data_IF_338350357593
#
_entry.id   IF_338350357593
#
_cell.length_a   1.000
_cell.length_b   1.000
_cell.length_c   1.000
_cell.angle_alpha   90.00
_cell.angle_beta   90.00
_cell.angle_gamma   90.00
#
_symmetry.space_group_name_H-M   'P 1'
#
loop_
_entity.id
_entity.type
_entity.pdbx_description
1 polymer ?
#
# COMPACT_ATOMS: atom_id res chain seq x y z
N UNK A 1 3.80 -20.65 -5.43
CA UNK A 1 3.85 -19.63 -5.13
C UNK A 1 2.90 -18.68 -6.28
N UNK A 2 1.85 -17.92 -4.98
CA UNK A 2 0.62 -16.75 -5.71
C UNK A 2 1.46 -16.00 -7.07
N UNK A 3 0.36 -15.74 -7.65
CA UNK A 3 0.98 -14.70 -8.81
C UNK A 3 1.24 -15.26 -10.37
N UNK A 4 0.22 -15.82 -10.64
CA UNK A 4 -0.13 -16.12 -12.33
C UNK A 4 -1.04 -15.15 -12.71
N UNK A 5 -1.36 -13.62 -12.68
CA UNK A 5 -2.15 -13.04 -12.98
C UNK A 5 -2.31 -12.63 -14.27
N UNK A 6 -3.18 -12.57 -14.73
CA UNK A 6 -4.03 -12.41 -16.17
C UNK A 6 -4.26 -10.98 -16.46
N UNK A 7 -3.96 -9.87 -16.97
CA UNK A 7 -3.85 -8.46 -16.45
C UNK A 7 -5.01 -7.92 -17.04
N UNK A 8 -6.18 -7.06 -16.40
CA UNK A 8 -7.42 -7.04 -17.70
C UNK A 8 -8.70 -7.84 -16.53
N UNK A 9 -8.23 -9.28 -16.19
CA UNK A 9 -8.86 -10.25 -15.89
C UNK A 9 -9.05 -10.89 -14.69
N UNK A 10 -7.43 -11.48 -14.65
CA UNK A 10 -7.87 -11.72 -12.89
C UNK A 10 -8.06 -10.86 -11.47
N UNK A 11 -8.75 -11.29 -10.69
CA UNK A 11 -9.32 -10.34 -9.88
C UNK A 11 -8.60 -10.92 -8.73
N UNK A 12 -7.25 -10.41 -8.42
CA UNK A 12 -6.62 -10.71 -7.40
C UNK A 12 -7.14 -10.76 -6.11
N UNK A 13 -8.20 -9.65 -5.74
CA UNK A 13 -8.48 -10.17 -4.52
C UNK A 13 -9.69 -11.40 -4.17
N UNK A 14 -10.63 -11.50 -5.18
CA UNK A 14 -11.28 -12.71 -4.87
C UNK A 14 -10.71 -13.96 -4.73
N UNK A 15 -9.96 -13.74 -5.49
CA UNK A 15 -8.27 -14.72 -5.40
C UNK A 15 -7.75 -15.33 -4.16
N UNK A 16 -7.54 -14.33 -3.46
CA UNK A 16 -6.94 -14.35 -2.92
C UNK A 16 -7.75 -14.82 -1.34
N UNK A 17 -9.34 -13.85 -1.14
CA UNK A 17 -10.52 -14.79 -0.49
C UNK A 17 -10.28 -16.23 -0.34
N UNK A 18 -10.73 -16.39 -1.89
CA UNK A 18 -10.91 -18.00 -1.88
C UNK A 18 -10.12 -19.14 -1.52
N UNK A 19 -8.57 -18.35 -1.56
CA UNK A 19 -7.86 -18.92 -1.20
C UNK A 19 -7.04 -19.00 0.27
N UNK A 20 -7.36 -17.95 0.40
CA UNK A 20 -7.40 -17.84 1.61
C UNK A 20 -8.36 -18.37 3.01
N UNK A 21 -9.59 -18.49 2.56
CA UNK A 21 -10.48 -19.91 3.05
C UNK A 21 -10.16 -21.21 3.10
N UNK A 22 -9.52 -21.81 1.82
CA UNK A 22 -8.71 -22.89 1.77
C UNK A 22 -7.39 -22.88 2.72
N UNK A 23 -6.44 -22.21 2.89
CA UNK A 23 -5.38 -21.79 3.27
C UNK A 23 -5.02 -21.96 4.95
N UNK A 24 -6.07 -21.50 5.75
CA UNK A 24 -6.26 -21.09 7.28
C UNK A 24 -5.86 -20.14 7.72
N UNK A 25 -5.99 -19.29 7.03
CA UNK A 25 -5.73 -17.77 7.57
C UNK A 25 -6.19 -17.11 7.88
N UNK A 26 -6.04 -16.64 9.37
CA UNK A 26 -7.02 -16.61 10.22
C UNK A 26 -6.27 -15.26 11.22
N UNK A 27 -6.69 -13.97 10.33
CA UNK A 27 -6.18 -12.49 10.67
C UNK A 27 -6.01 -12.64 12.05
N UNK A 28 -6.48 -13.14 13.03
CA UNK A 28 -6.39 -13.35 14.64
C UNK A 28 -4.55 -13.95 14.78
N UNK A 29 -4.38 -14.99 13.80
CA UNK A 29 -2.93 -15.72 14.38
C UNK A 29 -2.14 -14.94 14.02
N UNK A 30 -2.00 -14.23 12.59
CA UNK A 30 -0.91 -13.91 12.13
C UNK A 30 -0.21 -11.73 13.11
N UNK A 31 -1.53 -11.81 13.28
CA UNK A 31 -0.85 -10.57 14.46
C UNK A 31 -0.42 -10.86 15.54
N UNK A 32 -0.13 -12.09 15.86
CA UNK A 32 0.84 -12.62 17.10
C UNK A 32 2.06 -13.03 16.84
N UNK A 33 2.58 -12.65 15.31
CA UNK A 33 3.57 -13.61 14.70
C UNK A 33 4.64 -11.64 14.86
N UNK A 34 4.16 -11.07 13.76
CA UNK A 34 4.94 -10.07 13.51
C UNK A 34 5.41 -9.10 14.91
N UNK A 35 6.08 -9.64 16.01
CA UNK A 35 6.10 -8.41 16.62
C UNK A 35 6.97 -7.57 16.62
N UNK A 36 7.99 -8.26 15.80
CA UNK A 36 9.72 -7.72 16.53
C UNK A 36 10.05 -7.34 14.70
N UNK A 37 10.64 -6.43 14.73
CA UNK A 37 11.49 -5.33 13.31
C UNK A 37 10.77 -4.62 12.92
N UNK A 38 10.98 -3.16 13.24
CA UNK A 38 11.41 -2.19 12.63
C UNK A 38 11.74 -1.01 13.38
N UNK A 39 13.00 -0.76 13.72
CA UNK A 39 13.31 0.41 14.59
C UNK A 39 14.50 0.96 13.47
N UNK A 40 14.04 2.39 13.29
CA UNK A 40 15.17 3.74 12.65
C UNK A 40 14.28 4.05 11.79
N UNK A 41 14.03 5.47 12.05
CA UNK A 41 15.18 6.65 12.49
C UNK A 41 14.96 7.60 12.80
N UNK A 42 15.51 8.52 14.16
CA UNK A 42 15.32 9.63 14.64
C UNK A 42 16.56 9.86 14.61
N UNK A 43 17.17 10.94 13.39
CA UNK A 43 18.12 11.79 13.34
C UNK A 43 17.86 12.77 13.09
N UNK A 44 17.62 13.64 13.18
CA UNK A 44 17.56 15.24 12.30
C UNK A 44 16.76 16.44 13.90
N UNK A 45 17.69 17.21 14.64
CA UNK A 45 17.53 17.83 15.81
C UNK A 45 16.70 18.89 15.50
N UNK A 46 15.66 19.10 14.37
CA UNK A 46 14.72 19.47 14.61
C UNK A 46 13.05 19.23 14.90
N UNK A 47 12.77 19.71 15.91
CA UNK A 47 11.72 18.77 16.64
C UNK A 47 10.07 19.27 16.00
N UNK A 48 10.25 20.58 14.94
CA UNK A 48 9.04 21.14 14.42
C UNK A 48 8.61 20.86 13.64
N UNK A 49 8.89 19.25 12.86
CA UNK A 49 8.76 18.80 11.90
C UNK A 49 8.47 17.34 12.09
N UNK A 50 9.15 16.83 13.19
CA UNK A 50 8.79 15.57 13.86
C UNK A 50 7.84 15.03 14.69
N UNK A 51 7.05 16.20 15.01
CA UNK A 51 5.47 15.57 15.74
C UNK A 51 5.01 15.55 13.99
N UNK A 52 4.71 14.41 14.25
CA UNK A 52 3.34 14.16 12.73
C UNK A 52 2.50 14.59 13.34
N UNK A 53 1.01 14.11 12.64
CA UNK A 53 -0.39 14.84 12.95
C UNK A 53 -0.29 14.37 14.31
N UNK A 54 0.00 14.75 15.37
CA UNK A 54 -0.19 14.53 17.08
C UNK A 54 0.09 15.69 17.89
N UNK A 55 -1.21 15.68 18.57
CA UNK A 55 -1.60 16.70 19.52
C UNK A 55 -2.71 17.37 19.45
N UNK A 56 -2.74 18.62 19.96
CA UNK A 56 -4.39 19.05 20.11
C UNK A 56 -5.32 18.94 18.76
N UNK A 57 -6.65 19.58 18.73
CA UNK A 57 -7.27 19.53 17.34
C UNK A 57 -6.47 20.93 16.62
N UNK A 58 -6.16 22.09 17.45
CA UNK A 58 -5.53 23.15 16.81
C UNK A 58 -4.19 23.22 16.88
N UNK A 59 -3.31 22.21 17.07
CA UNK A 59 -2.08 21.86 16.76
C UNK A 59 -1.99 21.00 15.53
N UNK A 60 -3.16 20.36 15.24
CA UNK A 60 -3.46 19.79 14.18
C UNK A 60 -3.80 20.34 12.97
N UNK A 61 -5.04 21.17 12.86
CA UNK A 61 -5.38 22.22 12.20
C UNK A 61 -4.35 23.25 11.47
N UNK A 62 -3.00 23.53 13.01
CA UNK A 62 -2.34 24.43 12.34
C UNK A 62 -1.02 23.46 11.55
N UNK A 63 -1.01 22.53 11.61
CA UNK A 63 -0.02 21.37 11.19
C UNK A 63 -0.62 21.32 9.24
N UNK A 64 -1.89 21.08 9.38
CA UNK A 64 -2.30 20.40 8.05
C UNK A 64 -2.59 21.97 7.24
N UNK A 65 -2.82 23.27 7.70
CA UNK A 65 -3.01 24.06 7.45
C UNK A 65 -2.08 24.62 6.33
N UNK A 66 -0.83 24.47 7.44
CA UNK A 66 0.93 24.75 6.33
C UNK A 66 0.85 23.89 5.24
N UNK A 67 0.37 22.28 5.38
CA UNK A 67 0.74 21.90 4.10
C UNK A 67 -0.22 22.25 2.98
N UNK A 68 -1.93 22.31 3.07
CA UNK A 68 -2.84 23.11 2.45
C UNK A 68 -2.37 24.09 2.16
N UNK A 69 -1.36 25.22 2.45
CA UNK A 69 -0.76 26.53 1.91
C UNK A 69 0.24 26.13 0.81
N UNK A 70 1.04 24.90 1.19
CA UNK A 70 2.43 24.37 0.13
C UNK A 70 1.48 23.89 -0.85
N UNK A 71 0.29 23.54 -0.92
CA UNK A 71 -0.53 22.96 -1.98
C UNK A 71 -1.24 21.73 -2.49
N UNK A 72 -0.45 20.94 -0.69
CA UNK A 72 -0.88 19.43 -0.38
C UNK A 72 -2.38 19.31 -0.84
N UNK A 73 -2.86 18.64 -1.54
CA UNK A 73 -4.27 18.37 -1.02
C UNK A 73 -4.87 16.97 -1.01
N UNK A 74 -3.69 16.04 -0.69
CA UNK A 74 -4.03 14.75 -0.22
C UNK A 74 -3.50 14.35 1.07
N UNK A 75 -3.93 14.08 2.50
CA UNK A 75 -2.93 13.75 3.30
C UNK A 75 -3.15 11.85 3.61
N UNK A 76 -2.42 11.39 4.29
CA UNK A 76 -2.65 9.91 4.42
C UNK A 76 -1.94 9.54 5.72
N UNK A 77 -2.77 9.19 7.03
CA UNK A 77 -2.50 8.70 8.38
C UNK A 77 -2.32 7.15 8.36
N UNK A 78 -0.81 7.08 9.04
CA UNK A 78 -0.51 5.77 9.35
C UNK A 78 -0.37 5.90 10.63
N UNK A 79 -1.95 5.04 11.47
CA UNK A 79 -2.18 5.36 13.20
C UNK A 79 -1.94 3.81 13.55
N UNK A 80 -2.00 3.05 12.95
CA UNK A 80 -1.47 1.34 12.98
C UNK A 80 0.14 1.17 13.31
N UNK A 81 1.01 2.06 13.42
CA UNK A 81 2.15 2.21 13.64
C UNK A 81 2.44 1.94 14.94
N UNK A 82 3.11 0.66 15.22
CA UNK A 82 3.98 0.67 16.72
C UNK A 82 2.56 -0.11 17.75
N UNK A 83 2.29 0.32 18.98
CA UNK A 83 1.64 -0.67 19.63
C UNK A 83 0.33 0.17 20.43
N UNK A 84 0.12 0.97 19.19
CA UNK A 84 -1.29 1.97 19.93
C UNK A 84 -2.53 0.58 19.56
N UNK A 85 -3.56 0.97 20.52
CA UNK A 85 -4.79 0.14 20.88
C UNK A 85 -5.59 0.38 19.50
N UNK A 86 -6.45 -0.68 19.19
CA UNK A 86 -7.19 -0.35 17.83
C UNK A 86 -8.52 0.57 18.22
N UNK A 87 -9.14 0.68 19.65
CA UNK A 87 -9.71 1.90 20.12
C UNK A 87 -9.10 3.06 20.33
N UNK A 88 -8.28 3.41 20.85
CA UNK A 88 -7.67 4.85 20.24
C UNK A 88 -7.41 5.59 19.34
N UNK A 89 -7.68 4.22 18.25
CA UNK A 89 -6.62 4.94 16.64
C UNK A 89 -8.63 5.18 16.66
N UNK A 90 -9.45 3.81 16.64
CA UNK A 90 -11.04 4.76 16.40
C UNK A 90 -11.57 6.35 16.93
N UNK A 91 -10.71 6.22 18.27
CA UNK A 91 -11.20 7.49 18.48
C UNK A 91 -10.98 8.57 18.58
N UNK A 92 -9.34 8.64 18.36
CA UNK A 92 -8.94 9.20 17.00
C UNK A 92 -9.35 9.91 15.93
N UNK A 93 -9.73 9.02 14.85
CA UNK A 93 -10.37 9.12 14.10
C UNK A 93 -11.68 9.69 14.11
N UNK A 94 -12.54 9.72 15.17
CA UNK A 94 -14.10 10.14 15.48
C UNK A 94 -13.46 11.82 15.80
N UNK A 95 -12.69 11.76 16.67
CA UNK A 95 -12.42 13.07 17.12
C UNK A 95 -11.64 14.10 15.69
N UNK A 96 -10.56 13.86 14.99
CA UNK A 96 -10.41 14.11 13.49
C UNK A 96 -11.60 14.65 13.00
N UNK A 97 -12.39 13.41 12.47
CA UNK A 97 -13.73 13.60 11.48
C UNK A 97 -14.72 14.75 12.07
N UNK A 98 -15.01 14.79 13.59
CA UNK A 98 -15.42 15.95 13.95
C UNK A 98 -15.22 17.12 13.90
N UNK A 99 -13.72 17.12 14.93
CA UNK A 99 -13.10 18.62 15.41
C UNK A 99 -12.40 19.04 14.16
N UNK A 100 -11.87 18.17 13.35
CA UNK A 100 -10.29 18.85 12.61
C UNK A 100 -10.83 19.23 11.02
N UNK A 101 -11.55 17.98 10.63
CA UNK A 101 -11.45 17.53 9.07
C UNK A 101 -12.88 18.61 8.49
N UNK A 102 -14.20 19.31 9.17
CA UNK A 102 -14.50 20.30 8.82
C UNK A 102 -13.95 21.42 7.77
N UNK A 103 -13.16 22.27 8.40
CA UNK A 103 -12.69 23.17 8.24
C UNK A 103 -12.06 23.29 6.59
N UNK A 104 -11.31 21.61 6.88
CA UNK A 104 -10.85 21.80 5.15
C UNK A 104 -12.01 21.21 3.87
N UNK A 105 -12.60 20.76 4.34
CA UNK A 105 -13.49 20.30 3.02
C UNK A 105 -14.35 20.99 2.91
N UNK A 106 -14.32 22.36 3.51
CA UNK A 106 -15.24 23.17 3.39
C UNK A 106 -14.96 24.15 2.49
N UNK A 107 -13.18 23.91 2.13
CA UNK A 107 -12.33 24.66 1.40
C UNK A 107 -12.04 23.87 0.21
N UNK A 108 -11.68 22.24 0.36
CA UNK A 108 -11.24 21.65 -0.61
C UNK A 108 -12.20 21.83 -2.14
N UNK A 109 -13.61 22.25 -2.44
CA UNK A 109 -13.85 22.12 -3.39
C UNK A 109 -13.47 23.20 -4.54
N UNK A 110 -13.01 24.31 -3.76
CA UNK A 110 -12.83 25.44 -4.10
C UNK A 110 -11.13 25.33 -4.50
N UNK A 111 -10.45 24.97 -3.82
CA UNK A 111 -8.87 24.44 -4.55
C UNK A 111 -8.97 23.30 -5.23
N UNK A 112 -9.84 22.06 -5.08
CA UNK A 112 -9.75 21.21 -6.59
C UNK A 112 -9.97 21.69 -8.02
N UNK A 113 -10.61 22.23 -7.89
CA UNK A 113 -11.60 23.57 -8.90
C UNK A 113 -10.21 24.33 -9.45
N UNK A 114 -9.55 25.10 -8.54
CA UNK A 114 -8.64 25.76 -8.81
C UNK A 114 -7.36 25.15 -9.30
N UNK A 115 -6.72 24.16 -8.66
CA UNK A 115 -5.86 23.18 -9.24
C UNK A 115 -6.11 22.80 -10.46
N UNK A 116 -7.50 22.13 -10.80
CA UNK A 116 -7.93 21.50 -11.85
C UNK A 116 -7.63 22.68 -13.21
N UNK A 117 -7.77 23.55 -13.14
CA UNK A 117 -7.79 24.69 -13.97
C UNK A 117 -6.40 25.26 -14.22
N UNK A 118 -5.65 25.27 -13.32
CA UNK A 118 -4.12 25.62 -13.22
C UNK A 118 -3.29 24.41 -14.26
N UNK A 119 -3.56 23.08 -13.70
CA UNK A 119 -3.11 21.82 -14.54
C UNK A 119 -3.58 21.59 -16.07
N UNK A 120 -4.81 21.65 -16.03
CA UNK A 120 -5.89 21.52 -17.34
C UNK A 120 -4.69 21.96 -18.45
N UNK A 121 -4.16 22.76 -18.71
CA UNK A 121 -2.87 22.98 -20.17
C UNK A 121 -1.80 22.21 -19.95
N UNK A 122 -1.62 21.73 -18.88
CA UNK A 122 -0.29 21.07 -18.57
C UNK A 122 -0.80 19.68 -18.71
N UNK A 123 -1.65 19.14 -18.46
CA UNK A 123 -2.34 17.49 -18.57
C UNK A 123 -2.56 17.77 -20.40
N UNK A 124 -3.19 18.46 -20.77
CA UNK A 124 -3.04 18.74 -22.05
C UNK A 124 -1.83 18.87 -23.09
N UNK A 125 -0.70 19.57 -22.89
CA UNK A 125 0.60 19.70 -23.08
C UNK A 125 1.18 17.92 -23.40
N UNK A 126 0.99 17.44 -21.57
CA UNK A 126 1.59 16.19 -21.74
C UNK A 126 0.52 15.03 -21.91
N UNK A 127 -0.42 15.17 -22.65
CA UNK A 127 -1.27 13.94 -23.29
C UNK A 127 -1.31 14.56 -25.03
N UNK A 128 -0.65 15.31 -25.72
CA UNK A 128 -0.46 16.01 -26.97
C UNK A 128 0.65 14.70 -26.98
N UNK A 129 1.53 14.68 -26.38
CA UNK A 129 3.14 14.65 -26.44
C UNK A 129 2.68 12.64 -26.21
N UNK A 130 2.00 12.27 -25.22
CA UNK A 130 1.34 11.05 -25.84
C UNK A 130 1.41 10.30 -27.04
N UNK A 131 2.09 9.51 -27.60
CA UNK A 131 2.40 8.31 -28.91
C UNK A 131 2.06 7.25 -27.71
N UNK A 132 0.58 6.99 -28.45
CA UNK A 132 -0.15 5.41 -28.49
C UNK A 132 0.23 4.46 -29.20
N UNK A 133 1.64 3.80 -29.33
CA UNK A 133 2.04 2.76 -30.18
C UNK A 133 2.69 1.81 -29.07
N UNK A 134 2.08 1.85 -28.07
CA UNK A 134 2.10 0.11 -27.46
C UNK A 134 1.24 -0.92 -27.95
N UNK A 135 2.20 -1.79 -28.02
CA UNK A 135 1.57 -3.42 -28.75
C UNK A 135 0.60 -3.79 -27.96
N UNK A 136 -0.81 -3.95 -28.89
CA UNK A 136 -1.92 -5.02 -28.08
C UNK A 136 -1.28 -5.95 -26.84
N UNK A 137 -1.24 -6.52 -26.18
CA UNK A 137 -1.08 -6.85 -25.00
C UNK A 137 -1.36 -8.73 -26.00
N UNK A 138 -0.61 -9.64 -25.43
CA UNK A 138 -0.09 -10.81 -26.21
C UNK A 138 -1.62 -11.91 -25.78
N UNK A 139 -1.57 -12.05 -26.25
CA UNK A 139 -3.14 -13.25 -26.01
C UNK A 139 -2.69 -14.27 -25.28
N UNK A 140 -3.10 -14.63 -24.04
CA UNK A 140 -2.58 -15.42 -23.29
C UNK A 140 -1.57 -14.81 -22.16
N UNK A 141 -1.29 -13.28 -21.86
CA UNK A 141 -0.46 -12.92 -21.17
C UNK A 141 -0.38 -13.38 -20.12
N UNK A 142 0.58 -13.38 -19.37
CA UNK A 142 0.40 -13.40 -17.91
C UNK A 142 1.66 -13.20 -16.92
N UNK A 143 1.26 -12.20 -16.08
CA UNK A 143 2.32 -11.83 -15.34
C UNK A 143 2.72 -12.64 -13.94
N UNK A 144 3.54 -13.54 -14.08
CA UNK A 144 4.18 -14.77 -13.68
C UNK A 144 5.04 -14.14 -12.83
N UNK A 145 4.66 -15.13 -11.47
CA UNK A 145 5.76 -14.69 -9.97
C UNK A 145 7.03 -14.64 -10.63
N UNK A 146 8.04 -13.67 -10.12
CA UNK A 146 9.48 -14.25 -10.44
C UNK A 146 9.98 -15.43 -10.42
N UNK A 147 9.51 -16.41 -8.91
CA UNK A 147 10.28 -17.65 -8.36
C UNK A 147 9.81 -18.73 -9.43
N UNK A 148 8.68 -18.39 -10.28
CA UNK A 148 8.45 -19.15 -11.19
C UNK A 148 8.96 -19.34 -12.42
N UNK A 149 8.63 -18.05 -12.82
CA UNK A 149 9.57 -17.49 -14.12
C UNK A 149 10.66 -17.85 -13.93
N UNK A 150 12.09 -17.66 -12.89
CA UNK A 150 13.05 -18.55 -12.91
C UNK A 150 13.04 -19.81 -12.92
N UNK A 151 12.12 -20.17 -12.54
CA UNK A 151 12.13 -21.85 -12.71
C UNK A 151 12.20 -22.30 -13.90
N UNK A 152 11.14 -21.80 -14.46
CA UNK A 152 10.85 -22.64 -15.57
C UNK A 152 11.45 -22.07 -16.58
N UNK A 153 12.80 -20.64 -16.93
CA UNK A 153 13.85 -20.61 -17.96
C UNK A 153 14.78 -21.23 -17.45
N UNK A 154 14.92 -22.37 -16.27
CA UNK A 154 15.71 -23.30 -16.31
C UNK A 154 15.21 -24.38 -16.43
N UNK A 155 14.50 -24.90 -16.89
CA UNK A 155 13.45 -26.44 -16.47
C UNK A 155 14.15 -26.93 -16.02
N UNK A 156 13.81 -26.50 -14.59
CA UNK A 156 14.34 -27.41 -13.68
C UNK A 156 13.03 -27.67 -12.95
N UNK A 157 12.89 -29.15 -13.28
CA UNK A 157 11.61 -30.20 -12.66
C UNK A 157 11.60 -30.17 -10.99
N UNK A 158 12.89 -30.18 -10.47
CA UNK A 158 13.51 -29.61 -8.91
C UNK A 158 12.78 -28.27 -8.78
N UNK A 159 13.02 -27.73 -9.68
CA UNK A 159 12.62 -26.08 -9.26
C UNK A 159 11.08 -26.03 -8.97
N UNK A 160 10.30 -26.76 -9.79
CA UNK A 160 9.12 -26.65 -9.69
C UNK A 160 8.52 -27.00 -8.66
N UNK A 161 8.63 -28.71 -8.12
CA UNK A 161 8.03 -28.95 -7.13
C UNK A 161 8.52 -28.22 -5.85
N UNK A 162 10.12 -27.93 -5.96
CA UNK A 162 9.98 -26.82 -5.13
C UNK A 162 9.27 -25.65 -4.56
N UNK A 163 8.62 -25.01 -5.54
CA UNK A 163 7.58 -24.03 -5.28
C UNK A 163 6.04 -23.89 -5.48
N UNK A 164 6.39 -25.46 -5.30
CA UNK A 164 4.84 -26.15 -5.04
C UNK A 164 4.40 -26.11 -3.65
N UNK A 165 5.81 -27.05 -3.04
CA UNK A 165 5.94 -27.47 -2.14
C UNK A 165 5.97 -25.86 -1.14
N UNK A 166 6.47 -25.06 -1.58
CA UNK A 166 6.51 -23.65 -0.97
C UNK A 166 5.27 -22.82 -1.04
N UNK A 167 4.15 -23.08 -1.71
CA UNK A 167 3.33 -22.67 -2.13
C UNK A 167 2.25 -22.93 -1.03
N UNK A 168 2.33 -24.57 -0.48
CA UNK A 168 1.52 -25.41 0.07
C UNK A 168 2.17 -24.71 1.41
N UNK A 169 3.27 -24.45 1.72
CA UNK A 169 4.11 -24.17 3.13
C UNK A 169 3.45 -23.00 3.50
N UNK A 170 3.64 -21.93 2.70
CA UNK A 170 3.35 -20.30 2.63
C UNK A 170 1.97 -20.57 3.09
N UNK A 171 1.19 -21.29 2.70
CA UNK A 171 -0.40 -21.49 3.05
C UNK A 171 -0.54 -20.78 4.56
N UNK A 172 0.11 -21.75 5.18
CA UNK A 172 0.24 -22.38 6.69
C UNK A 172 0.97 -21.51 7.48
N UNK A 173 1.30 -20.25 6.74
CA UNK A 173 2.45 -19.40 7.84
C UNK A 173 3.49 -19.80 8.77
N UNK A 174 3.89 -20.82 7.59
CA UNK A 174 5.62 -21.25 7.85
C UNK A 174 6.20 -20.02 6.99
N UNK A 175 6.92 -19.34 7.14
CA UNK A 175 8.14 -18.08 6.53
C UNK A 175 8.93 -18.44 6.30
N UNK A 176 9.80 -19.81 6.42
CA UNK A 176 11.17 -20.41 6.62
C UNK A 176 11.62 -20.84 5.22
N UNK A 177 10.62 -20.49 4.24
CA UNK A 177 10.70 -20.95 3.10
C UNK A 177 11.67 -20.21 1.82
N UNK A 178 11.47 -18.48 2.11
CA UNK A 178 12.17 -17.74 1.44
C UNK A 178 14.07 -17.60 2.10
N UNK A 179 13.62 -18.10 3.50
CA UNK A 179 15.54 -17.50 3.67
C UNK A 179 16.91 -18.51 2.92
N UNK A 180 15.68 -19.87 2.56
CA UNK A 180 16.30 -21.42 2.24
C UNK A 180 16.60 -20.41 0.34
N UNK A 181 16.17 -19.90 0.13
CA UNK A 181 16.55 -19.46 -1.46
C UNK A 181 17.60 -18.17 -1.74
N UNK A 182 17.52 -17.40 -0.59
CA UNK A 182 18.85 -16.72 -0.95
C UNK A 182 20.50 -17.15 -0.05
N UNK A 183 20.02 -18.26 0.54
CA UNK A 183 21.46 -18.67 1.46
C UNK A 183 22.04 -18.30 2.54
#
# INVERSE_FOLDING_TARGET
VFGDHVPGHTDVWQEFMAKRDQMGYSPEAAIAAKKEVLGAQVAAGDTSGLRGAVGTYDQIREYLRRYEEAGVDQVIFVMQAGRNRHEDIMSSLELFAGEVLPEFKERDPAASAAKAERIAPIVEAALARRVDDAPAMPEGYVMRAIPKAMVEAVDSDEGRRFLDTMAEKSAVGDEDGLSDLLG
#
